data_IF_817010206381
#
_entry.id   IF_817010206381
#
_cell.length_a   1.000
_cell.length_b   1.000
_cell.length_c   1.000
_cell.angle_alpha   90.00
_cell.angle_beta   90.00
_cell.angle_gamma   90.00
#
_symmetry.space_group_name_H-M   'P 1'
#
loop_
_entity.id
_entity.type
_entity.pdbx_description
1 polymer ?
#
# COMPACT_ATOMS: atom_id res chain seq x y z
N UNK A 1 -5.06 16.90 17.68
CA UNK A 1 -3.50 16.70 16.69
C UNK A 1 -3.31 15.67 16.80
N UNK A 2 -3.36 14.81 15.98
CA UNK A 2 -2.62 13.55 16.05
C UNK A 2 -1.03 13.42 16.35
N UNK A 3 -0.23 12.86 17.38
CA UNK A 3 0.94 13.05 17.40
C UNK A 3 1.50 12.27 16.49
N UNK A 4 2.65 12.83 16.11
CA UNK A 4 3.71 11.82 14.96
C UNK A 4 4.20 10.76 14.96
N UNK A 5 3.98 10.20 16.78
CA UNK A 5 4.23 8.94 16.97
C UNK A 5 3.62 8.14 16.71
N UNK A 6 2.01 8.56 16.36
CA UNK A 6 0.93 7.34 16.48
C UNK A 6 1.29 6.94 14.68
N UNK A 7 1.66 7.59 13.62
CA UNK A 7 1.75 7.07 11.93
C UNK A 7 2.90 7.00 11.54
N UNK A 8 3.98 7.00 12.72
CA UNK A 8 5.51 6.58 12.29
C UNK A 8 5.58 5.04 12.61
N UNK A 9 5.67 4.16 11.42
CA UNK A 9 6.05 3.08 11.31
C UNK A 9 7.23 2.65 12.33
N UNK A 10 7.15 1.60 13.04
CA UNK A 10 8.44 0.46 13.87
C UNK A 10 9.92 1.04 13.51
N UNK A 11 10.84 1.70 14.09
CA UNK A 11 11.84 1.63 13.89
C UNK A 11 12.90 0.36 13.67
N UNK A 12 11.95 -0.69 13.71
CA UNK A 12 12.37 -2.47 13.39
C UNK A 12 12.13 -2.94 12.23
N UNK A 13 11.00 -2.37 12.12
CA UNK A 13 10.00 -2.67 10.60
C UNK A 13 10.75 -1.84 9.49
N UNK A 14 11.22 -0.85 9.76
CA UNK A 14 11.86 -0.01 8.78
C UNK A 14 13.10 -0.65 8.32
N UNK A 15 13.92 -1.11 9.43
CA UNK A 15 15.61 -1.22 9.68
C UNK A 15 15.46 -2.96 8.82
N UNK A 16 14.28 -4.15 9.00
CA UNK A 16 13.90 -4.78 8.21
C UNK A 16 13.62 -5.30 7.19
N UNK A 17 12.97 -3.90 6.51
CA UNK A 17 12.75 -3.74 4.75
C UNK A 17 14.22 -3.27 3.98
N UNK A 18 14.57 -2.53 5.12
CA UNK A 18 15.90 -1.93 4.22
C UNK A 18 16.99 -2.95 4.08
N UNK A 19 17.32 -4.18 5.07
CA UNK A 19 18.07 -4.97 5.05
C UNK A 19 17.56 -5.93 3.77
N UNK A 20 16.60 -6.05 3.25
CA UNK A 20 16.09 -6.59 2.01
C UNK A 20 15.97 -6.29 0.68
N UNK A 21 16.52 -4.89 1.47
CA UNK A 21 16.23 -3.77 -0.33
C UNK A 21 16.70 -3.84 -1.62
N UNK A 22 18.41 -4.75 -1.35
CA UNK A 22 19.12 -5.17 -2.85
C UNK A 22 18.29 -6.13 -3.37
N UNK A 23 17.49 -6.98 -3.07
CA UNK A 23 16.80 -7.98 -3.29
C UNK A 23 15.48 -7.81 -4.13
N UNK A 24 14.61 -6.16 -3.93
CA UNK A 24 13.43 -6.62 -3.98
C UNK A 24 12.79 -6.47 -5.34
N UNK A 25 13.90 -6.39 -6.45
CA UNK A 25 13.56 -6.54 -7.58
C UNK A 25 13.58 -7.66 -8.26
N UNK A 26 14.28 -8.75 -7.21
CA UNK A 26 14.44 -10.30 -7.64
C UNK A 26 13.11 -11.16 -7.70
N UNK A 27 12.32 -11.11 -8.98
CA UNK A 27 11.14 -11.68 -9.05
C UNK A 27 11.30 -13.12 -8.51
N UNK A 28 12.05 -13.88 -8.13
CA UNK A 28 12.09 -15.26 -7.49
C UNK A 28 12.61 -14.97 -5.76
N UNK A 29 13.02 -13.93 -5.78
CA UNK A 29 13.60 -13.66 -3.92
C UNK A 29 12.15 -13.67 -3.17
N UNK A 30 12.09 -12.72 -2.42
CA UNK A 30 11.07 -12.79 -0.92
C UNK A 30 9.96 -11.70 -1.14
N UNK A 31 9.95 -11.03 -1.75
CA UNK A 31 9.39 -9.93 -2.45
C UNK A 31 8.67 -10.32 -4.08
N UNK A 32 8.57 -11.80 -4.16
CA UNK A 32 7.92 -12.37 -5.32
C UNK A 32 6.13 -12.50 -5.35
N UNK A 33 5.78 -12.55 -4.09
CA UNK A 33 4.01 -12.17 -3.62
C UNK A 33 4.28 -10.99 -4.59
N UNK A 34 4.92 -9.49 -3.96
CA UNK A 34 4.32 -8.33 -4.37
C UNK A 34 4.25 -7.97 -5.79
N UNK A 35 5.57 -8.80 -6.40
CA UNK A 35 5.34 -8.64 -8.05
C UNK A 35 4.42 -9.05 -8.86
N UNK A 36 3.96 -10.21 -7.96
CA UNK A 36 2.76 -11.46 -9.01
C UNK A 36 1.38 -10.08 -8.21
N UNK A 37 0.95 -9.69 -6.60
CA UNK A 37 -0.12 -8.86 -7.16
C UNK A 37 0.35 -7.16 -7.49
N UNK A 38 1.24 -7.25 -7.71
CA UNK A 38 1.38 -5.66 -8.68
C UNK A 38 0.41 -5.34 -9.84
N UNK A 39 0.81 -6.00 -10.67
CA UNK A 39 -0.02 -5.99 -12.18
C UNK A 39 -2.16 -5.67 -11.35
N UNK A 40 -2.47 -6.49 -10.51
CA UNK A 40 -3.77 -6.49 -10.21
C UNK A 40 -3.99 -5.01 -9.45
N UNK A 41 -3.19 -4.78 -8.50
CA UNK A 41 -3.65 -3.86 -7.79
C UNK A 41 -3.22 -2.30 -9.14
N UNK A 42 -2.01 -2.40 -10.11
CA UNK A 42 -2.31 -1.29 -10.42
C UNK A 42 -3.32 -0.92 -11.36
N UNK A 43 -4.13 -2.25 -12.27
CA UNK A 43 -5.32 -2.41 -12.63
C UNK A 43 -6.46 -2.25 -11.72
N UNK A 44 -6.67 -2.62 -10.94
CA UNK A 44 -7.65 -2.14 -9.65
C UNK A 44 -7.85 -0.48 -9.77
N UNK A 45 -6.73 0.26 -9.40
CA UNK A 45 -6.65 2.15 -9.36
C UNK A 45 -6.85 2.01 -10.56
N UNK A 46 -6.19 1.64 -12.23
CA UNK A 46 -6.60 2.55 -12.95
C UNK A 46 -8.10 2.64 -13.69
N UNK A 47 -8.64 1.37 -13.23
CA UNK A 47 -9.76 1.40 -13.70
C UNK A 47 -10.56 1.99 -12.92
N UNK A 48 -10.74 2.32 -11.89
CA UNK A 48 -11.00 3.31 -11.22
C UNK A 48 -11.12 4.78 -11.01
N UNK A 49 -9.87 5.29 -11.39
CA UNK A 49 -9.37 6.27 -11.26
C UNK A 49 -8.43 6.25 -12.44
N UNK A 50 -8.85 7.29 -13.81
CA UNK A 50 -8.14 7.85 -14.81
C UNK A 50 -6.86 8.10 -14.21
N UNK A 51 -5.78 7.73 -14.66
CA UNK A 51 -4.39 7.99 -14.50
C UNK A 51 -3.89 9.05 -15.15
N UNK A 52 -3.85 8.94 -16.63
CA UNK A 52 -3.38 10.45 -17.24
C UNK A 52 -3.46 11.92 -17.20
N UNK A 53 -2.22 12.16 -16.83
CA UNK A 53 -2.15 13.59 -16.14
C UNK A 53 -2.41 13.62 -14.61
N UNK A 54 -3.15 12.70 -14.01
CA UNK A 54 -3.13 13.14 -12.57
C UNK A 54 -2.24 12.62 -11.59
N UNK A 55 -2.00 13.37 -10.38
CA UNK A 55 -0.97 13.62 -9.44
C UNK A 55 -1.69 12.03 -9.03
N UNK A 56 -0.42 11.48 -8.66
CA UNK A 56 -0.61 10.13 -7.59
C UNK A 56 0.61 9.98 -6.73
N UNK A 57 -0.21 9.73 -5.29
CA UNK A 57 0.89 9.45 -4.24
C UNK A 57 0.82 7.91 -3.61
N UNK A 58 2.38 7.28 -3.76
CA UNK A 58 2.11 5.94 -3.38
C UNK A 58 2.85 6.24 -2.11
N UNK A 59 2.52 5.87 -0.69
CA UNK A 59 2.74 5.89 0.41
C UNK A 59 3.28 4.30 1.20
N UNK A 60 4.57 4.65 1.36
CA UNK A 60 5.01 3.32 1.97
C UNK A 60 5.24 2.21 0.53
N UNK A 61 5.63 3.02 -0.66
CA UNK A 61 6.33 2.20 -1.73
C UNK A 61 7.10 1.72 -1.85
N UNK A 62 8.10 0.85 -1.01
CA UNK A 62 8.93 0.46 -0.60
C UNK A 62 10.24 0.36 -2.16
N UNK A 63 10.79 -0.48 -2.55
CA UNK A 63 11.14 -0.37 -3.89
C UNK A 63 10.49 0.01 -5.37
N UNK A 64 9.39 0.89 -5.00
CA UNK A 64 8.69 1.04 -6.40
C UNK A 64 7.92 0.84 -6.88
N UNK A 65 7.88 -0.39 -7.03
CA UNK A 65 6.43 -1.49 -8.29
C UNK A 65 5.46 -1.14 -8.83
N UNK A 66 4.50 -0.75 -7.14
CA UNK A 66 3.24 0.44 -7.51
C UNK A 66 3.56 1.39 -8.47
N UNK A 67 4.43 2.57 -7.47
CA UNK A 67 4.81 3.61 -8.38
C UNK A 67 5.09 3.69 -10.02
N UNK A 68 5.83 2.74 -10.27
CA UNK A 68 6.38 2.91 -11.41
C UNK A 68 5.16 1.79 -12.78
N UNK A 69 4.20 1.41 -12.02
CA UNK A 69 3.11 0.55 -12.87
C UNK A 69 2.45 1.45 -13.18
N UNK A 70 1.91 2.57 -12.14
CA UNK A 70 0.64 3.52 -12.53
C UNK A 70 1.46 4.84 -13.15
N UNK A 71 3.36 5.05 -13.08
CA UNK A 71 3.41 6.35 -14.11
C UNK A 71 3.70 5.73 -15.52
N UNK A 72 3.71 4.04 -15.92
CA UNK A 72 3.45 3.66 -16.47
C UNK A 72 2.16 3.96 -17.39
N UNK A 73 1.28 4.02 -16.82
CA UNK A 73 -0.27 3.93 -16.71
C UNK A 73 -0.52 5.49 -16.83
N UNK A 74 0.84 6.64 -17.02
CA UNK A 74 0.39 7.41 -17.42
C UNK A 74 0.18 8.72 -16.43
N UNK A 75 0.42 8.24 -15.22
CA UNK A 75 0.27 9.27 -13.75
C UNK A 75 2.04 9.66 -13.70
N UNK A 76 1.32 11.36 -13.01
CA UNK A 76 2.69 11.93 -12.08
C UNK A 76 2.75 11.28 -10.98
N UNK A 77 3.70 10.61 -10.81
CA UNK A 77 4.01 10.04 -9.55
C UNK A 77 4.74 10.92 -8.10
N UNK A 78 4.54 11.04 -7.14
CA UNK A 78 5.18 11.46 -6.12
C UNK A 78 5.40 9.87 -5.32
N UNK A 79 6.15 9.40 -4.50
CA UNK A 79 6.41 8.13 -3.73
C UNK A 79 6.96 8.35 -2.74
N UNK A 80 7.00 7.89 -1.31
CA UNK A 80 7.50 7.82 0.06
C UNK A 80 7.60 6.94 0.39
N UNK A 81 8.23 6.34 1.03
CA UNK A 81 8.79 5.30 1.74
C UNK A 81 9.96 5.93 3.32
N UNK A 82 10.02 5.42 4.30
CA UNK A 82 10.96 5.50 5.23
C UNK A 82 12.10 5.29 5.47
N UNK A 83 12.15 3.57 4.79
CA UNK A 83 13.26 3.18 4.40
C UNK A 83 14.07 3.65 2.95
N UNK A 84 15.64 4.25 3.38
CA UNK A 84 16.15 5.20 2.59
C UNK A 84 16.81 3.96 1.69
N UNK A 85 17.26 2.85 2.13
CA UNK A 85 18.00 1.98 0.86
C UNK A 85 16.57 1.54 0.55
N UNK A 86 15.41 1.58 0.46
CA UNK A 86 14.50 0.71 -0.23
C UNK A 86 14.49 2.32 -1.28
N UNK A 87 14.27 3.17 -0.80
CA UNK A 87 14.24 4.61 -1.80
C UNK A 87 15.21 4.83 -3.35
N UNK A 88 16.42 4.59 -2.58
CA UNK A 88 17.79 4.20 -3.14
C UNK A 88 17.25 3.37 -4.46
N UNK A 89 17.15 1.99 -4.12
CA UNK A 89 16.70 1.01 -4.70
C UNK A 89 15.77 1.28 -6.02
N UNK A 90 14.48 2.40 -5.53
CA UNK A 90 13.23 2.19 -6.40
C UNK A 90 13.74 3.54 -7.45
N UNK A 91 14.90 4.79 -6.77
CA UNK A 91 15.32 5.68 -7.77
C UNK A 91 16.48 4.54 -8.92
N UNK A 92 17.04 3.87 -8.50
CA UNK A 92 17.73 3.24 -9.74
C UNK A 92 17.81 2.40 -10.39
N UNK A 93 16.34 2.12 -10.11
CA UNK A 93 15.25 1.00 -10.93
C UNK A 93 14.64 1.80 -12.19
N UNK A 94 13.81 3.01 -11.49
CA UNK A 94 13.11 3.85 -12.27
C UNK A 94 14.07 4.70 -13.51
N UNK A 95 15.10 4.91 -13.22
CA UNK A 95 16.22 5.61 -13.42
C UNK A 95 16.24 4.45 -14.75
N UNK A 96 16.72 3.27 -14.73
CA UNK A 96 17.24 2.22 -15.66
C UNK A 96 16.00 1.71 -16.40
N UNK A 97 14.59 1.94 -15.94
CA UNK A 97 13.28 2.08 -16.38
C UNK A 97 12.81 3.39 -17.38
N UNK A 98 14.07 4.27 -17.46
CA UNK A 98 13.82 5.79 -18.05
C UNK A 98 12.11 6.42 -17.44
N UNK A 99 11.64 6.26 -16.31
CA UNK A 99 10.63 6.61 -15.70
C UNK A 99 10.93 7.73 -14.88
N UNK A 100 10.17 9.00 -14.67
CA UNK A 100 10.49 10.13 -14.24
C UNK A 100 9.35 10.13 -12.46
N UNK A 101 9.81 9.93 -11.57
CA UNK A 101 9.01 9.71 -10.57
C UNK A 101 9.91 10.36 -9.39
N UNK A 102 9.08 10.82 -8.79
CA UNK A 102 9.63 11.66 -7.37
C UNK A 102 9.81 10.96 -5.58
N UNK A 103 10.62 9.94 -5.64
CA UNK A 103 10.92 9.32 -4.78
C UNK A 103 11.33 10.36 -3.79
N UNK A 104 10.72 10.00 -2.38
CA UNK A 104 11.32 10.66 -1.38
C UNK A 104 11.73 10.07 -0.28
N UNK A 105 12.68 9.70 1.17
CA UNK A 105 12.68 8.88 1.80
C UNK A 105 11.56 10.77 3.20
N UNK A 106 10.32 9.74 3.07
CA UNK A 106 9.44 10.90 4.01
C UNK A 106 7.95 9.99 4.67
N UNK A 107 8.17 11.26 5.44
CA UNK A 107 6.69 10.54 6.48
C UNK A 107 5.18 10.86 5.90
N UNK A 108 4.44 10.07 5.63
CA UNK A 108 3.42 10.70 4.89
C UNK A 108 2.28 12.21 6.19
N UNK A 109 2.95 12.15 7.30
CA UNK A 109 2.51 13.13 8.29
C UNK A 109 2.91 14.48 8.37
N UNK A 110 4.30 14.32 7.80
CA UNK A 110 4.89 15.56 7.27
C UNK A 110 4.87 15.86 5.96
N UNK A 111 4.34 15.66 5.28
CA UNK A 111 4.02 15.84 4.06
C UNK A 111 2.47 16.26 4.15
N UNK A 112 1.63 15.80 4.95
CA UNK A 112 0.31 16.23 5.11
C UNK A 112 0.37 17.48 5.46
N UNK A 113 1.09 18.39 6.47
CA UNK A 113 1.97 19.36 6.77
C UNK A 113 1.68 20.54 5.71
N UNK A 114 2.30 20.41 4.77
CA UNK A 114 2.60 21.52 3.88
C UNK A 114 0.72 20.87 2.48
N UNK A 115 0.40 22.46 3.04
CA UNK A 115 -1.07 22.25 2.39
C UNK A 115 -1.13 21.95 0.56
N UNK A 116 0.24 22.54 -0.14
CA UNK A 116 0.38 22.21 -1.61
C UNK A 116 0.74 21.04 -1.59
N UNK A 117 0.79 19.83 -0.79
CA UNK A 117 0.93 18.31 -0.87
C UNK A 117 -0.03 17.65 -0.61
N UNK A 118 -0.95 17.71 -2.26
CA UNK A 118 -2.50 17.09 -2.10
C UNK A 118 -2.53 16.55 -3.42
N UNK A 119 -3.31 15.11 -3.46
CA UNK A 119 -2.98 14.18 -4.95
C UNK A 119 -4.01 13.90 -5.15
N UNK A 120 -4.59 13.79 -6.35
CA UNK A 120 -5.98 13.21 -7.26
C UNK A 120 -5.95 11.83 -6.57
N UNK A 121 -5.20 11.04 -6.27
CA UNK A 121 -5.19 9.51 -5.54
C UNK A 121 -4.10 8.95 -5.19
N UNK A 122 -4.00 8.78 -3.96
CA UNK A 122 -3.23 8.54 -2.85
C UNK A 122 -3.65 6.45 -2.57
N UNK A 123 -2.59 6.38 -2.87
CA UNK A 123 -1.98 4.39 -2.99
C UNK A 123 -2.03 4.37 -1.56
N UNK A 124 -1.70 3.41 -1.12
CA UNK A 124 -1.41 2.94 0.68
C UNK A 124 -1.72 1.13 0.74
N UNK A 125 -0.20 0.33 0.03
CA UNK A 125 -0.56 -1.19 -0.20
C UNK A 125 0.30 -1.87 0.96
N UNK A 126 -0.18 -2.47 1.68
CA UNK A 126 0.55 -3.36 2.45
C UNK A 126 0.77 -2.73 3.43
N UNK A 127 0.60 -1.53 4.23
CA UNK A 127 1.59 -0.46 5.04
C UNK A 127 1.06 -0.38 6.40
N UNK A 128 -0.33 -0.51 6.40
CA UNK A 128 -1.67 0.03 7.62
C UNK A 128 -0.94 -0.89 8.35
N UNK A 129 -1.26 -2.21 8.54
CA UNK A 129 -0.72 -3.09 9.42
C UNK A 129 0.77 -3.05 10.13
N UNK A 130 1.60 -2.31 9.48
CA UNK A 130 2.79 -1.99 9.90
C UNK A 130 3.06 -0.53 11.08
N UNK A 131 1.77 0.09 10.92
CA UNK A 131 1.76 1.24 11.96
C UNK A 131 1.38 1.49 13.30
N UNK A 132 1.87 1.71 14.42
CA UNK A 132 1.34 1.64 15.52
C UNK A 132 -0.30 2.04 15.92
N UNK A 133 -0.93 2.80 14.69
CA UNK A 133 -2.15 3.44 14.97
C UNK A 133 -2.95 3.61 13.35
N UNK A 134 -3.15 2.38 12.65
CA UNK A 134 -3.38 2.31 11.41
C UNK A 134 -5.00 3.72 11.20
N UNK A 135 -6.11 3.59 12.49
CA UNK A 135 -6.87 4.78 11.95
C UNK A 135 -6.53 6.22 12.11
N UNK A 136 -5.48 6.78 12.85
CA UNK A 136 -4.46 7.66 12.98
C UNK A 136 -3.87 8.01 11.46
N UNK A 137 -3.46 6.94 11.31
CA UNK A 137 -2.87 6.57 9.42
C UNK A 137 -3.89 7.34 8.49
N UNK A 138 -4.72 6.61 8.62
CA UNK A 138 -6.17 6.98 7.45
C UNK A 138 -6.01 7.77 7.51
N UNK A 139 -5.95 8.69 8.93
CA UNK A 139 -6.75 10.54 8.75
C UNK A 139 -5.67 11.10 8.04
N UNK A 140 -4.59 10.61 7.72
CA UNK A 140 -3.30 11.16 6.91
C UNK A 140 -3.40 10.96 5.66
N UNK A 141 -3.60 9.98 5.40
CA UNK A 141 -4.18 9.63 4.25
C UNK A 141 -5.16 10.11 3.23
N UNK A 142 -6.51 10.24 3.98
CA UNK A 142 -7.47 10.83 3.59
C UNK A 142 -7.12 12.77 3.74
N UNK A 143 -6.19 13.21 4.21
CA UNK A 143 -5.76 14.33 4.60
C UNK A 143 -4.90 14.71 2.98
N UNK A 144 -4.55 13.78 2.67
CA UNK A 144 -3.72 14.46 1.35
C UNK A 144 -4.37 14.14 0.05
N UNK A 145 -5.60 13.95 0.28
CA UNK A 145 -6.77 13.59 -1.62
C UNK A 145 -6.91 14.74 -1.34
N UNK A 146 -7.02 15.29 -2.46
CA UNK A 146 -8.04 16.57 -2.96
C UNK A 146 -9.15 16.12 -2.97
N UNK A 147 -10.07 17.32 -2.83
CA UNK A 147 -11.49 17.09 -3.28
C UNK A 147 -11.55 16.40 -4.52
N UNK A 148 -12.78 15.52 -4.38
CA UNK A 148 -13.02 14.54 -5.60
C UNK A 148 -12.31 13.61 -5.68
N UNK A 149 -11.00 13.30 -4.84
CA UNK A 149 -9.98 12.47 -5.39
C UNK A 149 -10.19 11.26 -5.05
N UNK A 150 -8.82 9.99 -4.81
CA UNK A 150 -9.48 8.45 -4.58
C UNK A 150 -8.15 8.21 -3.52
N UNK A 151 -8.72 7.59 -2.19
CA UNK A 151 -7.45 6.61 -1.63
C UNK A 151 -8.07 5.35 -2.14
N UNK A 152 -6.85 4.82 -2.69
CA UNK A 152 -6.79 3.65 -2.31
C UNK A 152 -5.84 2.61 -1.48
N UNK A 153 -6.61 1.69 -0.94
CA UNK A 153 -5.85 1.27 0.13
C UNK A 153 -5.49 -0.61 0.10
N UNK A 154 -4.75 -1.43 0.25
CA UNK A 154 -4.72 -2.64 0.32
C UNK A 154 -4.28 -3.39 1.87
N UNK A 155 -4.55 -4.39 2.23
CA UNK A 155 -3.82 -5.11 3.48
C UNK A 155 -4.62 -6.15 3.71
N UNK A 156 -3.80 -7.18 4.95
CA UNK A 156 -4.60 -8.48 5.09
C UNK A 156 -6.15 -8.00 6.00
N UNK A 157 -6.98 -9.14 5.92
CA UNK A 157 -8.15 -9.26 6.30
C UNK A 157 -7.39 -10.09 8.20
N UNK A 158 -8.65 -9.58 9.42
CA UNK A 158 -7.93 -10.14 10.36
C UNK A 158 -9.53 -11.18 10.92
N UNK A 159 -8.92 -12.47 10.04
CA UNK A 159 -9.85 -13.56 10.63
C UNK A 159 -8.73 -15.21 10.57
N UNK A 160 -9.74 -15.91 10.89
CA UNK A 160 -8.63 -17.40 11.11
C UNK A 160 -8.43 -17.99 9.59
N UNK A 161 -8.82 -17.91 8.54
CA UNK A 161 -8.25 -18.18 7.15
C UNK A 161 -7.27 -17.15 7.02
N UNK A 162 -7.00 -16.48 7.41
CA UNK A 162 -6.22 -15.53 7.25
C UNK A 162 -5.13 -15.61 7.48
N UNK A 163 -5.40 -16.05 9.46
CA UNK A 163 -3.92 -16.23 9.75
C UNK A 163 -3.14 -17.63 9.78
N UNK A 164 -4.26 -18.57 9.09
CA UNK A 164 -3.22 -19.82 8.71
C UNK A 164 -2.64 -19.82 7.46
N UNK A 165 -3.35 -19.05 6.31
CA UNK A 165 -2.83 -18.91 5.39
C UNK A 165 -1.60 -18.10 5.53
N UNK A 166 -1.45 -16.88 5.65
CA UNK A 166 -0.58 -15.86 5.43
C UNK A 166 0.42 -16.11 6.86
N UNK A 167 -0.15 -16.33 7.93
CA UNK A 167 1.19 -17.05 9.16
C UNK A 167 1.58 -17.98 8.88
N UNK A 168 0.72 -19.20 9.06
CA UNK A 168 1.11 -20.84 9.10
C UNK A 168 1.24 -21.12 8.05
N UNK A 169 0.98 -20.72 6.86
CA UNK A 169 0.93 -21.23 5.76
C UNK A 169 2.31 -20.95 4.68
N UNK A 170 2.35 -19.24 4.80
CA UNK A 170 3.57 -18.60 4.44
C UNK A 170 4.58 -18.66 4.88
N UNK A 171 4.54 -18.26 6.46
CA UNK A 171 5.99 -18.05 7.27
C UNK A 171 6.67 -19.48 7.73
N UNK A 172 5.26 -20.49 8.00
CA UNK A 172 6.08 -21.65 9.01
C UNK A 172 5.73 -22.90 7.77
N UNK A 173 5.14 -23.05 7.12
CA UNK A 173 4.91 -24.35 5.90
C UNK A 173 5.49 -24.05 4.68
N UNK A 174 5.25 -23.03 4.15
CA UNK A 174 5.99 -22.86 2.97
C UNK A 174 7.44 -22.05 2.82
N UNK A 175 7.36 -21.44 4.00
CA UNK A 175 8.70 -20.07 4.01
C UNK A 175 8.74 -19.88 2.81
N UNK A 176 7.68 -18.95 2.57
CA UNK A 176 7.42 -17.75 0.76
C UNK A 176 8.10 -16.60 1.87
N UNK A 177 8.01 -16.63 3.09
CA UNK A 177 8.20 -14.81 3.68
C UNK A 177 9.23 -15.37 4.72
N UNK A 178 9.82 -14.43 5.63
CA UNK A 178 10.34 -14.78 7.02
C UNK A 178 9.27 -14.97 8.26
N UNK A 179 10.09 -15.23 9.01
CA UNK A 179 9.15 -15.44 10.40
C UNK A 179 8.97 -14.23 10.90
N UNK A 180 7.35 -14.23 11.33
CA UNK A 180 7.16 -12.99 12.01
C UNK A 180 7.11 -11.71 11.20
N UNK A 181 6.67 -11.58 9.55
CA UNK A 181 6.48 -11.12 9.07
C UNK A 181 4.93 -10.19 9.15
N UNK A 182 4.45 -11.11 9.82
CA UNK A 182 3.11 -10.60 9.87
C UNK A 182 2.66 -10.60 11.49
N UNK A 183 2.20 -10.05 11.98
CA UNK A 183 1.05 -9.65 13.54
C UNK A 183 -0.09 -9.62 13.75
N UNK A 184 -0.63 -11.04 13.49
CA UNK A 184 -2.42 -11.38 13.12
C UNK A 184 -2.66 -10.28 13.85
N UNK A 185 -2.39 -9.43 15.46
CA UNK A 185 -3.89 -8.36 15.68
C UNK A 185 -3.47 -7.01 14.86
N UNK A 186 -2.41 -6.80 14.44
CA UNK A 186 -2.11 -5.92 13.47
C UNK A 186 -3.08 -5.91 11.87
N UNK A 187 -3.55 -6.65 11.66
CA UNK A 187 -4.75 -7.19 10.65
C UNK A 187 -5.59 -6.63 10.78
N UNK A 188 -6.36 -5.83 9.54
CA UNK A 188 -7.48 -4.83 9.70
C UNK A 188 -9.16 -5.43 8.73
N UNK A 189 -9.72 -5.31 9.65
CA UNK A 189 -11.23 -6.16 9.06
C UNK A 189 -11.23 -5.15 8.01
N UNK A 190 -12.22 -5.22 6.67
CA UNK A 190 -12.70 -4.30 5.75
C UNK A 190 -13.83 -3.46 6.27
N UNK A 191 -14.36 -3.89 7.99
CA UNK A 191 -15.47 -3.29 8.76
C UNK A 191 -14.77 -1.97 9.52
N UNK A 192 -13.60 -2.59 9.80
CA UNK A 192 -12.70 -1.41 10.81
C UNK A 192 -11.91 -0.56 9.99
N UNK A 193 -12.09 -0.56 8.40
CA UNK A 193 -11.43 0.30 7.74
C UNK A 193 -12.56 1.06 7.35
N UNK A 194 -13.50 0.73 6.95
CA UNK A 194 -15.04 1.54 7.01
C UNK A 194 -15.25 2.25 8.01
N UNK A 195 -15.23 1.53 9.09
CA UNK A 195 -15.43 2.92 9.99
C UNK A 195 -14.35 4.03 10.55
N UNK A 196 -12.98 3.91 10.16
CA UNK A 196 -11.96 4.25 10.26
C UNK A 196 -12.24 5.57 9.30
N UNK A 197 -12.50 4.97 7.63
CA UNK A 197 -12.83 5.93 6.75
C UNK A 197 -13.90 6.85 7.28
N UNK A 198 -14.76 6.59 7.73
CA UNK A 198 -16.09 7.46 7.66
C UNK A 198 -15.62 8.69 8.78
N UNK A 199 -15.30 8.10 10.02
CA UNK A 199 -14.21 8.82 11.11
C UNK A 199 -13.87 10.16 10.53
N UNK A 200 -13.16 9.81 9.37
CA UNK A 200 -12.24 10.52 8.29
C UNK A 200 -12.84 11.46 7.33
N UNK A 201 -14.15 11.31 7.04
CA UNK A 201 -15.09 11.85 5.98
C UNK A 201 -14.92 11.47 5.12
N UNK A 202 -14.44 9.61 4.79
CA UNK A 202 -14.63 8.86 3.46
C UNK A 202 -15.54 7.63 3.83
N UNK A 203 -16.11 7.44 2.67
CA UNK A 203 -16.61 6.14 2.48
C UNK A 203 -15.87 4.99 1.92
N UNK A 204 -16.02 3.86 1.82
CA UNK A 204 -15.80 2.77 1.04
C UNK A 204 -16.68 2.75 0.16
N UNK A 205 -16.11 2.80 -0.91
CA UNK A 205 -16.91 3.13 -2.36
C UNK A 205 -16.72 1.38 -3.05
N UNK A 206 -15.48 0.86 -3.03
CA UNK A 206 -15.59 -0.91 -3.32
C UNK A 206 -14.54 -1.10 -2.73
N UNK A 207 -14.85 -2.74 -2.86
CA UNK A 207 -14.04 -3.34 -2.16
C UNK A 207 -13.73 -5.36 -3.11
N UNK A 208 -12.51 -5.25 -3.24
CA UNK A 208 -12.24 -6.56 -4.09
C UNK A 208 -11.00 -7.67 -3.18
N UNK A 209 -11.48 -8.91 -3.40
CA UNK A 209 -10.24 -9.43 -2.65
C UNK A 209 -8.88 -9.81 -3.54
N UNK A 210 -7.90 -9.77 -3.18
CA UNK A 210 -6.75 -10.32 -3.61
C UNK A 210 -6.26 -11.69 -3.78
N UNK A 211 -6.32 -12.62 -4.31
CA UNK A 211 -6.05 -14.12 -4.59
C UNK A 211 -4.37 -14.37 -4.86
N UNK A 212 -4.25 -14.68 -4.06
CA UNK A 212 -2.54 -15.05 -4.32
C UNK A 212 -2.58 -17.04 -4.62
N UNK A 213 -2.18 -17.81 -5.10
CA UNK A 213 -2.17 -18.78 -5.37
C UNK A 213 -0.87 -19.35 -5.25
N UNK A 214 -0.59 -19.55 -3.99
CA UNK A 214 1.41 -20.26 -3.75
C UNK A 214 1.80 -20.85 -4.40
N UNK A 215 1.62 -22.19 -5.05
CA UNK A 215 2.13 -23.28 -6.23
C UNK A 215 2.08 -22.75 -7.33
N UNK A 216 1.21 -22.01 -8.01
CA UNK A 216 1.21 -21.68 -9.29
C UNK A 216 1.47 -20.25 -9.35
N UNK A 217 1.85 -19.28 -8.72
CA UNK A 217 2.19 -17.87 -8.48
C UNK A 217 1.07 -17.25 -9.51
N UNK A 218 -0.60 -17.74 -9.18
CA UNK A 218 -1.46 -17.16 -9.96
C UNK A 218 -1.84 -15.93 -8.82
N UNK A 219 -2.36 -14.86 -9.90
CA UNK A 219 -2.91 -13.87 -8.82
C UNK A 219 -4.33 -13.52 -9.51
N UNK A 220 -5.09 -13.27 -8.88
CA UNK A 220 -6.69 -12.47 -9.37
C UNK A 220 -7.47 -11.82 -8.59
N UNK A 221 -8.25 -10.83 -9.14
CA UNK A 221 -9.02 -9.98 -7.88
C UNK A 221 -10.65 -11.26 -8.02
N UNK A 222 -11.26 -11.08 -6.88
CA UNK A 222 -12.30 -11.87 -6.23
C UNK A 222 -13.18 -10.81 -5.84
N UNK A 223 -14.49 -11.78 -5.45
CA UNK A 223 -15.13 -10.90 -4.45
C UNK A 223 -14.97 -11.89 -3.07
N UNK A 224 -13.85 -12.56 -2.38
CA UNK A 224 -13.40 -13.32 -1.39
C UNK A 224 -12.76 -12.60 -0.75
N UNK A 225 -12.84 -11.68 0.17
CA UNK A 225 -12.24 -10.52 1.29
C UNK A 225 -11.68 -11.24 2.17
N UNK A 226 -11.44 -13.11 2.41
CA UNK A 226 -11.53 -13.36 3.44
C UNK A 226 -9.89 -13.26 3.82
N UNK A 227 -8.66 -13.04 2.82
CA UNK A 227 -7.31 -13.15 3.17
C UNK A 227 -7.13 -11.76 2.80
N UNK A 228 -6.66 -11.48 1.64
CA UNK A 228 -6.38 -10.22 1.42
C UNK A 228 -7.09 -9.30 0.78
N UNK A 229 -7.28 -7.92 0.54
CA UNK A 229 -8.48 -7.04 0.09
C UNK A 229 -7.45 -6.01 -0.50
N UNK A 230 -8.13 -5.39 -1.17
CA UNK A 230 -8.02 -3.78 -1.93
C UNK A 230 -9.31 -3.25 -1.95
N UNK A 231 -9.07 -2.14 -1.34
CA UNK A 231 -10.35 -1.17 -1.15
C UNK A 231 -9.79 0.70 -2.04
N UNK A 232 -11.13 0.96 -2.89
CA UNK A 232 -11.49 2.22 -2.57
C UNK A 232 -12.41 2.84 -1.87
N UNK A 233 -12.02 4.53 -1.22
CA UNK A 233 -12.43 4.97 -0.61
C UNK A 233 -12.17 6.56 -1.22
N UNK A 234 -13.43 7.24 -0.51
CA UNK A 234 -14.12 8.28 -1.18
C UNK A 234 -14.42 9.32 -0.55
N UNK A 235 -14.59 10.84 -0.74
CA UNK A 235 -14.88 11.68 0.25
C UNK A 235 -16.17 11.22 0.36
N UNK A 236 -17.11 11.71 1.22
CA UNK A 236 -18.60 11.28 1.99
C UNK A 236 -19.14 12.42 0.80
N UNK A 237 -19.99 11.61 0.77
CA UNK A 237 -21.71 12.39 -0.34
C UNK A 237 -20.67 12.85 -1.59
N UNK A 238 -19.47 12.22 -2.24
CA UNK A 238 -18.93 13.22 -3.49
C UNK A 238 -19.94 11.64 -4.17
N UNK A 239 -21.24 12.22 -5.80
CA UNK A 239 -21.44 11.50 -6.42
C UNK A 239 -20.03 10.66 -7.31
N UNK A 240 -20.72 9.58 -7.46
CA UNK A 240 -19.89 8.81 -8.42
C UNK A 240 -19.81 9.33 -9.86
#
# INVERSE_FOLDING_TARGET
>A
MNSPAATAADPAEIAKFDALAHRFWDEAGEFKPLHRLNPIRAAYVAERAPLPGRSVLDVGCGGGLLAEALCRKGATLTAIDRAPTMIEVARLHAAEAGLAIDYRVEDAAALLADPAQRFDVVCCMEMLEHVPDPAAMLAVLVGLVKPGGDLFVSTTNRNAKSFALAIVGAEYLLRLLPRGTHEYARFIRPAELATGARAAGFDLVDLAGLDYEPFSGRCRRSTDVSVNYIAQLRAAGASA
#
